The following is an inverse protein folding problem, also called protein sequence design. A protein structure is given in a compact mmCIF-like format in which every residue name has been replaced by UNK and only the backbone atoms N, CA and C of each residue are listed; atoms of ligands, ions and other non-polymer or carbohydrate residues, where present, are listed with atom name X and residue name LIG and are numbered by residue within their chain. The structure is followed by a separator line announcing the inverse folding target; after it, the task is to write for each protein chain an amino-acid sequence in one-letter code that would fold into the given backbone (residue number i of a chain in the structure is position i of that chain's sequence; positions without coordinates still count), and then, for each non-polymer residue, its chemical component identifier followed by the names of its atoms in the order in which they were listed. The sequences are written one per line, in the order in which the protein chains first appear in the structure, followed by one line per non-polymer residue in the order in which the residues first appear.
data_IF_220074361994
#
_entry.id   IF_220074361994
#
_cell.length_a   1.000
_cell.length_b   1.000
_cell.length_c   1.000
_cell.angle_alpha   90.00
_cell.angle_beta   90.00
_cell.angle_gamma   90.00
#
_symmetry.space_group_name_H-M   'P 1'
#
loop_
_entity.id
_entity.type
_entity.pdbx_description
1 polymer ?
#
# COMPACT_ATOMS: atom_id res chain seq x y z
N UNK A 1 59.54 -17.68 14.57
CA UNK A 1 58.15 -17.41 13.74
C UNK A 1 58.05 -16.12 14.14
N UNK A 2 58.32 -15.50 15.29
CA UNK A 2 57.57 -14.51 15.84
C UNK A 2 57.84 -12.56 15.18
N UNK A 3 59.01 -12.82 14.49
CA UNK A 3 59.25 -11.69 13.56
C UNK A 3 58.03 -11.44 12.37
N UNK A 4 57.50 -12.72 11.34
CA UNK A 4 55.86 -12.62 10.89
C UNK A 4 55.28 -11.61 11.53
N UNK A 5 54.86 -12.08 12.89
CA UNK A 5 53.47 -11.32 13.44
C UNK A 5 53.71 -9.58 14.23
N UNK A 6 55.59 -9.49 14.13
CA UNK A 6 55.75 -7.97 14.45
C UNK A 6 55.15 -6.83 12.83
N UNK A 7 55.41 -7.41 11.39
CA UNK A 7 55.58 -6.80 10.34
C UNK A 7 54.02 -6.49 10.39
N UNK A 8 53.02 -7.45 10.78
CA UNK A 8 51.71 -7.48 10.39
C UNK A 8 51.19 -6.65 11.09
N UNK A 9 51.62 -6.22 12.45
CA UNK A 9 51.10 -5.17 13.45
C UNK A 9 51.55 -3.73 12.81
N UNK A 10 52.63 -3.52 11.84
CA UNK A 10 53.29 -2.25 11.07
C UNK A 10 52.60 -1.89 10.12
N UNK A 11 51.51 -3.02 9.88
CA UNK A 11 50.65 -2.28 8.42
C UNK A 11 49.40 -1.76 8.70
N UNK A 12 48.65 -1.74 9.99
CA UNK A 12 47.50 -1.24 10.24
C UNK A 12 47.79 -0.06 10.30
N UNK A 13 47.60 0.71 9.02
CA UNK A 13 47.20 2.12 9.03
C UNK A 13 45.60 1.92 9.48
N UNK A 14 45.59 2.39 10.57
CA UNK A 14 44.20 2.67 11.21
C UNK A 14 43.47 4.32 10.98
N UNK A 15 41.94 3.90 10.39
CA UNK A 15 41.26 5.18 10.10
C UNK A 15 41.84 6.22 10.67
N UNK A 16 41.62 7.82 10.66
CA UNK A 16 41.50 8.58 11.74
C UNK A 16 40.14 9.01 11.89
N UNK A 17 39.88 9.37 13.38
CA UNK A 17 38.80 9.52 13.47
C UNK A 17 38.01 10.70 12.92
N UNK A 18 38.68 11.98 12.61
CA UNK A 18 38.84 13.16 11.87
C UNK A 18 38.08 12.37 10.67
N UNK A 19 39.18 11.43 9.70
CA UNK A 19 38.20 10.91 8.52
C UNK A 19 36.81 10.75 8.56
N UNK A 20 36.70 9.99 9.69
CA UNK A 20 35.23 8.85 9.97
C UNK A 20 34.32 10.78 10.65
N UNK A 21 34.55 11.29 11.03
CA UNK A 21 33.66 12.73 11.08
C UNK A 21 33.64 13.56 10.03
N UNK A 22 33.94 13.98 9.34
CA UNK A 22 33.96 14.74 7.66
C UNK A 22 33.35 13.59 7.36
N UNK A 23 33.00 12.85 6.88
CA UNK A 23 32.24 11.84 6.14
C UNK A 23 31.09 11.62 6.83
N UNK A 24 30.88 11.45 7.66
CA UNK A 24 29.52 11.86 8.69
C UNK A 24 28.69 12.91 8.88
N UNK A 25 29.02 14.10 8.86
CA UNK A 25 28.80 15.42 8.54
C UNK A 25 28.43 15.38 6.99
N UNK A 26 28.99 15.34 6.15
CA UNK A 26 28.86 15.09 4.65
C UNK A 26 27.90 13.99 4.64
N UNK A 27 27.36 12.67 5.17
CA UNK A 27 26.15 11.93 4.90
C UNK A 27 24.99 12.77 5.80
N UNK A 28 25.45 13.49 6.73
CA UNK A 28 24.30 14.15 7.42
C UNK A 28 23.51 15.21 6.67
N UNK A 29 24.70 16.10 5.74
CA UNK A 29 24.24 17.07 4.88
C UNK A 29 23.19 16.38 4.29
N UNK A 30 23.63 15.46 3.31
CA UNK A 30 22.74 14.83 2.16
C UNK A 30 21.63 14.50 2.64
N UNK A 31 21.45 13.53 3.53
CA UNK A 31 20.56 12.99 4.14
C UNK A 31 19.40 13.76 4.49
N UNK A 32 19.72 15.03 5.09
CA UNK A 32 18.94 16.12 5.34
C UNK A 32 18.01 16.35 4.32
N UNK A 33 18.69 16.83 3.15
CA UNK A 33 17.98 16.83 2.11
C UNK A 33 17.45 15.96 1.15
N UNK A 34 18.07 14.91 1.59
CA UNK A 34 16.85 13.86 0.54
C UNK A 34 15.90 13.36 1.12
N UNK A 35 15.77 13.13 2.46
CA UNK A 35 14.69 12.56 3.46
C UNK A 35 13.19 13.47 2.68
N UNK A 36 13.06 14.49 3.68
CA UNK A 36 11.77 14.80 3.24
C UNK A 36 11.10 14.97 1.78
N UNK A 37 11.98 14.94 0.46
CA UNK A 37 11.61 14.51 -0.91
C UNK A 37 11.19 12.78 -1.72
N UNK A 38 11.76 12.11 -0.57
CA UNK A 38 11.90 10.44 -0.68
C UNK A 38 10.13 10.39 0.06
N UNK A 39 10.61 10.60 1.38
CA UNK A 39 8.83 10.18 1.84
C UNK A 39 7.56 11.14 1.34
N UNK A 40 7.97 11.92 0.48
CA UNK A 40 6.71 11.93 -0.35
C UNK A 40 6.81 11.22 -1.93
N UNK A 41 7.29 10.89 -2.03
CA UNK A 41 7.43 9.84 -2.85
C UNK A 41 6.91 8.72 -2.56
N UNK A 42 7.46 7.85 -1.89
CA UNK A 42 6.91 6.64 -1.00
C UNK A 42 5.43 6.82 -0.67
N UNK A 43 4.90 8.41 0.01
CA UNK A 43 3.83 7.92 0.21
C UNK A 43 2.53 7.93 -1.07
N UNK A 44 3.05 8.80 -1.91
CA UNK A 44 2.44 8.74 -3.42
C UNK A 44 2.21 7.16 -4.29
N UNK A 45 3.68 6.74 -4.03
CA UNK A 45 3.73 4.82 -4.44
C UNK A 45 2.66 4.36 -3.77
N UNK A 46 2.65 4.35 -2.16
CA UNK A 46 1.88 3.59 -1.40
C UNK A 46 0.20 4.01 -1.95
N UNK A 47 -0.22 5.20 -1.94
CA UNK A 47 -1.57 5.55 -2.83
C UNK A 47 -1.73 5.48 -3.99
N UNK A 48 -1.10 4.93 -5.14
CA UNK A 48 -0.72 4.80 -6.34
C UNK A 48 -1.09 2.89 -6.17
N UNK A 49 -0.37 2.21 -5.52
CA UNK A 49 -0.79 0.86 -5.00
C UNK A 49 -2.39 0.66 -4.72
N UNK A 50 -2.68 1.10 -3.59
CA UNK A 50 -3.95 0.84 -2.46
C UNK A 50 -4.84 1.33 -4.38
N UNK A 51 -4.74 2.09 -5.33
CA UNK A 51 -5.48 2.04 -6.16
C UNK A 51 -5.50 1.30 -7.21
N UNK A 52 -4.55 0.78 -7.29
CA UNK A 52 -4.49 -0.48 -8.54
C UNK A 52 -5.29 -1.39 -7.57
N UNK A 53 -4.70 -1.96 -6.29
CA UNK A 53 -5.55 -2.55 -5.75
C UNK A 53 -7.20 -2.98 -5.75
N UNK A 54 -7.56 -1.71 -5.58
CA UNK A 54 -8.79 -1.26 -5.14
C UNK A 54 -9.53 -1.49 -6.55
N UNK A 55 -8.80 -1.68 -8.05
CA UNK A 55 -9.23 -1.55 -9.08
C UNK A 55 -9.31 -3.11 -9.84
N UNK A 56 -8.66 -3.75 -9.27
CA UNK A 56 -8.52 -5.21 -8.90
C UNK A 56 -9.74 -5.82 -8.37
N UNK A 57 -9.99 -5.08 -7.12
CA UNK A 57 -10.84 -5.65 -5.96
C UNK A 57 -12.54 -5.24 -6.45
N UNK A 58 -12.27 -4.13 -7.65
CA UNK A 58 -13.87 -3.45 -8.40
C UNK A 58 -14.00 -5.11 -9.11
N UNK A 59 -13.01 -5.24 -10.31
CA UNK A 59 -13.79 -6.01 -10.88
C UNK A 59 -14.21 -7.60 -10.79
N UNK A 60 -13.18 -7.99 -8.96
CA UNK A 60 -13.73 -9.12 -8.86
C UNK A 60 -15.59 -8.65 -8.07
N UNK A 61 -15.59 -8.01 -7.31
CA UNK A 61 -17.27 -7.48 -6.80
C UNK A 61 -18.13 -7.41 -8.10
N UNK A 62 -17.91 -6.78 -9.17
CA UNK A 62 -18.62 -6.76 -10.30
C UNK A 62 -18.78 -7.86 -11.01
N UNK A 63 -17.72 -8.88 -11.29
CA UNK A 63 -17.88 -10.29 -11.00
C UNK A 63 -19.08 -11.04 -10.41
N UNK A 64 -18.99 -10.87 -8.85
CA UNK A 64 -19.89 -11.69 -8.08
C UNK A 64 -21.15 -11.05 -7.97
N UNK A 65 -21.33 -9.45 -8.35
CA UNK A 65 -22.64 -8.89 -8.58
C UNK A 65 -23.28 -9.20 -10.10
N UNK A 66 -22.62 -9.68 -10.90
CA UNK A 66 -23.45 -10.32 -12.12
C UNK A 66 -23.63 -11.48 -11.93
N UNK A 67 -22.93 -12.49 -10.85
CA UNK A 67 -23.21 -13.98 -10.67
C UNK A 67 -25.01 -14.19 -10.30
N UNK A 68 -24.89 -12.93 -9.10
CA UNK A 68 -25.95 -12.84 -8.24
C UNK A 68 -27.13 -12.54 -8.88
N UNK A 69 -26.98 -11.86 -9.84
CA UNK A 69 -28.01 -11.29 -10.63
C UNK A 69 -28.11 -12.37 -11.96
N UNK A 70 -27.80 -12.93 -12.53
CA UNK A 70 -28.15 -13.91 -13.18
C UNK A 70 -29.22 -15.13 -12.04
N UNK A 71 -28.92 -15.54 -10.93
CA UNK A 71 -29.92 -15.73 -9.94
C UNK A 71 -30.96 -15.43 -9.25
N UNK A 72 -31.43 -14.04 -9.94
CA UNK A 72 -32.92 -13.60 -9.37
C UNK A 72 -32.24 -12.58 -8.04
N UNK A 73 -31.18 -11.95 -7.99
CA UNK A 73 -31.18 -10.94 -7.22
C UNK A 73 -31.33 -9.50 -7.59
N UNK A 74 -31.85 -9.07 -6.94
CA UNK A 74 -32.18 -7.27 -7.64
C UNK A 74 -31.00 -6.71 -7.27
N UNK A 75 -31.40 -5.95 -8.16
CA UNK A 75 -30.31 -4.72 -8.95
C UNK A 75 -30.50 -3.94 -7.01
N UNK A 76 -29.49 -2.47 -7.19
CA UNK A 76 -29.79 -1.72 -6.46
C UNK A 76 -29.85 -1.54 -4.55
N UNK A 77 -28.96 -3.19 -4.51
CA UNK A 77 -28.70 -3.27 -3.08
C UNK A 77 -27.18 -3.60 -2.81
N UNK A 78 -26.98 -3.54 -1.59
CA UNK A 78 -25.52 -3.66 -0.85
C UNK A 78 -25.50 -5.30 -0.69
N UNK A 79 -23.81 -5.36 -1.20
CA UNK A 79 -23.33 -6.35 -1.51
C UNK A 79 -22.82 -7.28 0.47
N UNK A 80 -23.61 -8.80 0.44
CA UNK A 80 -23.23 -9.25 1.87
C UNK A 80 -22.12 -8.93 2.22
N UNK A 81 -21.48 -9.67 3.97
CA UNK A 81 -20.18 -10.08 3.94
C UNK A 81 -19.63 -11.31 3.39
N UNK A 82 -20.25 -12.17 2.75
CA UNK A 82 -19.94 -13.13 2.41
C UNK A 82 -18.92 -12.86 0.98
N UNK A 83 -19.95 -12.49 0.18
CA UNK A 83 -19.83 -11.82 -1.40
C UNK A 83 -18.20 -10.59 -1.30
N UNK A 84 -18.43 -9.73 -0.59
CA UNK A 84 -16.87 -9.07 -0.25
C UNK A 84 -15.96 -9.82 -0.02
N UNK A 85 -16.00 -11.35 0.90
CA UNK A 85 -15.04 -12.26 1.11
C UNK A 85 -15.02 -13.09 -0.09
N UNK A 86 -15.90 -12.97 -0.82
CA UNK A 86 -15.42 -14.39 -1.99
C UNK A 86 -14.85 -13.20 -3.29
N UNK A 87 -15.30 -12.35 -2.90
CA UNK A 87 -14.45 -10.99 -4.35
C UNK A 87 -13.06 -10.95 -4.05
N UNK A 88 -12.83 -10.91 -2.65
CA UNK A 88 -11.46 -10.98 -2.03
C UNK A 88 -10.46 -11.84 -2.31
N UNK A 89 -11.11 -12.86 -1.80
CA UNK A 89 -10.71 -14.26 -2.59
C UNK A 89 -10.39 -14.40 -3.83
N UNK A 90 -10.88 -13.77 -4.67
CA UNK A 90 -11.08 -13.65 -6.26
C UNK A 90 -9.96 -12.76 -7.30
N UNK A 91 -9.95 -11.25 -6.38
CA UNK A 91 -9.27 -10.68 -6.39
C UNK A 91 -7.32 -10.75 -6.12
N UNK A 92 -7.30 -11.53 -5.23
CA UNK A 92 -5.73 -12.01 -4.77
C UNK A 92 -5.05 -10.79 -4.01
N UNK A 93 -6.18 -9.32 -3.68
CA UNK A 93 -5.41 -8.50 -3.09
C UNK A 93 -5.20 -8.73 -1.42
N UNK A 94 -4.07 -7.69 -1.23
CA UNK A 94 -3.36 -7.83 0.30
C UNK A 94 -4.43 -7.19 1.35
N UNK A 95 -5.03 -6.20 0.72
CA UNK A 95 -6.30 -5.62 1.31
C UNK A 95 -7.68 -6.01 1.53
N UNK A 96 -8.76 -5.88 2.38
CA UNK A 96 -10.16 -6.17 2.53
C UNK A 96 -10.78 -5.32 1.42
N UNK A 97 -11.98 -5.62 1.41
CA UNK A 97 -13.54 -4.47 0.57
C UNK A 97 -14.51 -4.63 1.93
N UNK A 98 -14.42 -3.33 2.33
CA UNK A 98 -15.08 -3.53 3.44
C UNK A 98 -16.44 -2.79 3.46
N UNK A 99 -17.19 -2.64 2.06
CA UNK A 99 -18.18 -2.00 1.87
C UNK A 99 -18.32 -2.02 0.42
N UNK A 100 -19.39 -2.33 -0.74
CA UNK A 100 -20.11 -2.00 -1.67
C UNK A 100 -21.27 -2.16 -1.96
N UNK A 101 -22.09 -1.29 -2.35
CA UNK A 101 -23.23 -0.72 -3.13
C UNK A 101 -23.10 -0.93 -4.63
N UNK A 102 -24.30 -1.59 -5.31
CA UNK A 102 -24.56 -1.41 -6.60
C UNK A 102 -26.26 -0.50 -6.65
N UNK A 103 -26.06 -0.38 -8.08
CA UNK A 103 -27.07 0.82 -9.25
C UNK A 103 -28.41 -0.19 -9.51
N UNK A 104 -29.14 0.56 -9.52
CA UNK A 104 -30.09 -0.18 -10.40
C UNK A 104 -30.05 -0.94 -11.62
N UNK A 105 -28.79 -0.38 -12.14
CA UNK A 105 -27.78 -0.90 -13.58
C UNK A 105 -26.93 -2.32 -13.03
N UNK A 106 -27.12 -2.64 -11.77
CA UNK A 106 -26.17 -4.19 -11.31
C UNK A 106 -24.49 -3.56 -11.55
N UNK A 107 -24.16 -1.93 -11.66
CA UNK A 107 -22.99 -1.57 -11.59
C UNK A 107 -22.66 -1.01 -9.79
N UNK A 108 -21.58 -0.93 -10.07
CA UNK A 108 -20.71 -0.48 -8.12
C UNK A 108 -20.90 1.29 -7.94
N UNK A 109 -22.17 1.19 -7.18
CA UNK A 109 -22.14 3.12 -6.80
C UNK A 109 -21.20 3.47 -6.13
N UNK A 110 -21.09 2.53 -5.40
CA UNK A 110 -19.98 2.89 -3.73
C UNK A 110 -19.20 1.68 -3.63
N UNK A 111 -18.00 1.92 -3.08
CA UNK A 111 -16.87 0.69 -2.84
C UNK A 111 -16.03 1.52 -1.54
N UNK A 112 -15.73 1.18 -0.74
CA UNK A 112 -14.68 1.12 0.33
C UNK A 112 -13.89 0.43 0.02
N UNK A 113 -12.09 0.68 -0.26
CA UNK A 113 -11.35 -0.94 0.01
C UNK A 113 -10.43 -0.27 1.01
N UNK A 114 -9.92 -0.85 1.90
CA UNK A 114 -8.84 -0.64 2.96
C UNK A 114 -7.88 -1.47 2.32
N UNK A 115 -6.78 -0.98 1.56
CA UNK A 115 -5.14 -1.44 1.98
C UNK A 115 -4.90 -1.67 2.59
N UNK A 116 -3.56 -2.18 2.99
CA UNK A 116 -2.63 -2.33 4.10
C UNK A 116 -2.19 -1.07 5.02
N UNK A 117 -2.00 -0.16 4.05
CA UNK A 117 -1.85 1.65 4.54
C UNK A 117 -2.35 2.72 4.22
N UNK A 118 -3.15 2.45 3.67
CA UNK A 118 -4.36 3.43 3.22
C UNK A 118 -5.71 3.09 2.69
N UNK A 119 -6.89 3.26 2.96
CA UNK A 119 -8.09 3.12 2.47
C UNK A 119 -8.60 4.42 1.21
N UNK A 120 -9.39 3.74 0.72
CA UNK A 120 -9.64 4.55 -0.63
C UNK A 120 -10.93 4.42 -1.18
N UNK A 121 -12.04 5.28 -1.69
CA UNK A 121 -13.37 4.51 -2.22
C UNK A 121 -13.55 4.86 -3.12
N UNK A 122 -14.52 4.70 -3.78
CA UNK A 122 -15.05 4.48 -4.90
C UNK A 122 -16.73 5.51 -4.97
N UNK A 123 -17.11 6.47 -5.55
CA UNK A 123 -18.23 6.98 -5.58
C UNK A 123 -18.40 7.92 -6.66
N UNK A 124 -19.43 8.19 -7.39
CA UNK A 124 -19.90 8.26 -8.95
C UNK A 124 -19.19 8.53 -9.78
N UNK A 125 -18.98 6.95 -10.05
CA UNK A 125 -18.34 6.14 -11.45
C UNK A 125 -16.91 6.30 -10.99
N UNK A 126 -16.01 7.19 -10.16
CA UNK A 126 -14.81 6.95 -9.89
C UNK A 126 -14.26 6.52 -8.47
N UNK A 127 -12.74 6.64 -8.46
CA UNK A 127 -12.02 5.96 -7.50
C UNK A 127 -11.60 7.68 -7.21
N UNK A 128 -12.27 8.29 -6.14
CA UNK A 128 -11.49 9.21 -5.61
C UNK A 128 -10.26 9.69 -4.62
N UNK A 129 -9.24 9.85 -5.34
CA UNK A 129 -8.01 9.76 -4.49
C UNK A 129 -8.00 10.94 -3.34
N UNK A 130 -8.99 11.91 -3.35
CA UNK A 130 -9.34 12.73 -2.07
C UNK A 130 -9.53 12.02 -1.43
N UNK A 131 -10.34 10.80 -1.19
CA UNK A 131 -10.70 10.28 0.17
C UNK A 131 -9.84 9.37 0.38
N UNK A 132 -8.63 9.02 -0.26
CA UNK A 132 -7.25 8.42 0.55
C UNK A 132 -7.23 8.75 2.23
N UNK A 133 -7.25 7.90 3.17
CA UNK A 133 -6.87 8.16 4.32
C UNK A 133 -6.44 7.15 4.35
N UNK A 134 -5.31 7.66 6.03
CA UNK A 134 -4.47 6.33 6.43
C UNK A 134 -5.89 5.06 7.03
N UNK A 135 -5.35 3.93 6.29
CA UNK A 135 -6.32 2.89 7.12
C UNK A 135 -5.91 2.94 8.44
N UNK A 136 -6.86 3.22 9.12
CA UNK A 136 -7.55 2.30 11.07
C UNK A 136 -7.96 1.17 11.03
N UNK A 137 -6.76 0.37 11.28
CA UNK A 137 -7.52 -0.87 11.55
C UNK A 137 -7.92 -1.11 13.42
N UNK A 138 -9.33 -0.31 13.15
CA UNK A 138 -9.94 -0.91 14.20
C UNK A 138 -9.67 -2.22 15.27
N UNK A 139 -8.97 -1.77 15.95
CA UNK A 139 -8.43 -3.02 16.73
C UNK A 139 -9.56 -3.75 17.46
N UNK A 140 -9.39 -4.66 17.17
CA UNK A 140 -10.84 -5.79 18.09
C UNK A 140 -11.60 -5.21 19.34
#
# INVERSE_FOLDING_TARGET
MVQKLKELRKNKKGFTLVELIVVLVILGILIALLVPSLTGYIKKADQKVVLAEARSAQMAVQTIASEKYEVGQTAGTTLTATDLANAKELSEVQGTITSATLDENNKINTMTYAGTKYTISFANGKWDESTITKTTTTAP
#
